data_IF_323436790552
#
_entry.id   IF_323436790552
#
_cell.length_a   1.000
_cell.length_b   1.000
_cell.length_c   1.000
_cell.angle_alpha   90.00
_cell.angle_beta   90.00
_cell.angle_gamma   90.00
#
_symmetry.space_group_name_H-M   'P 1'
#
loop_
_entity.id
_entity.type
_entity.pdbx_description
1 polymer ?
#
# COMPACT_ATOMS: atom_id res chain seq x y z
N UNK A 1 -51.07 22.26 -51.36
CA UNK A 1 -51.36 20.77 -50.55
C UNK A 1 -50.18 19.86 -51.24
N UNK A 2 -49.05 19.48 -50.88
CA UNK A 2 -47.91 18.65 -51.12
C UNK A 2 -48.14 17.53 -49.99
N UNK A 3 -48.46 16.22 -50.30
CA UNK A 3 -48.96 15.18 -49.64
C UNK A 3 -47.14 14.75 -49.38
N UNK A 4 -47.12 14.66 -48.33
CA UNK A 4 -45.55 14.45 -47.74
C UNK A 4 -45.74 12.63 -47.14
N UNK A 5 -45.51 11.65 -48.47
CA UNK A 5 -45.94 10.81 -48.16
C UNK A 5 -44.27 10.06 -47.04
N UNK A 6 -44.60 10.52 -45.42
CA UNK A 6 -43.59 9.30 -44.80
C UNK A 6 -43.84 7.93 -44.68
N UNK A 7 -43.04 7.20 -45.74
CA UNK A 7 -42.77 6.11 -45.66
C UNK A 7 -41.98 5.48 -44.43
N UNK A 8 -42.79 5.31 -43.12
CA UNK A 8 -42.56 4.78 -42.13
C UNK A 8 -42.61 3.51 -43.03
N UNK A 9 -41.06 2.91 -42.71
CA UNK A 9 -41.24 1.08 -42.89
C UNK A 9 -41.27 0.72 -41.58
N UNK A 10 -42.46 0.35 -41.52
CA UNK A 10 -43.21 -0.60 -40.62
C UNK A 10 -42.44 -2.27 -40.66
N UNK A 11 -41.52 -2.21 -39.99
CA UNK A 11 -40.80 -3.13 -39.94
C UNK A 11 -41.71 -4.65 -39.01
N UNK A 12 -42.56 -4.87 -40.21
CA UNK A 12 -43.43 -6.50 -39.76
C UNK A 12 -42.38 -7.35 -38.92
N UNK A 13 -43.54 -7.63 -37.47
CA UNK A 13 -42.82 -8.59 -36.81
C UNK A 13 -42.92 -10.01 -37.61
N UNK A 14 -43.53 -9.75 -38.70
CA UNK A 14 -43.48 -11.36 -39.96
C UNK A 14 -42.08 -11.32 -40.77
N UNK A 15 -41.63 -9.99 -41.11
CA UNK A 15 -40.27 -9.99 -42.05
C UNK A 15 -39.05 -10.11 -41.22
N UNK A 16 -39.56 -9.57 -39.72
CA UNK A 16 -38.31 -10.30 -38.22
C UNK A 16 -37.79 -11.60 -38.41
N UNK A 17 -39.30 -12.48 -37.92
CA UNK A 17 -39.60 -14.04 -37.72
C UNK A 17 -39.12 -14.79 -39.47
N UNK A 18 -38.99 -14.06 -40.62
CA UNK A 18 -38.34 -14.69 -41.86
C UNK A 18 -36.96 -14.87 -41.50
N UNK A 19 -36.55 -13.01 -41.64
CA UNK A 19 -35.41 -13.45 -41.24
C UNK A 19 -34.41 -14.40 -40.31
N UNK A 20 -34.60 -14.03 -39.18
CA UNK A 20 -34.77 -14.94 -38.21
C UNK A 20 -34.75 -16.49 -38.45
N UNK A 21 -35.33 -17.41 -39.34
CA UNK A 21 -36.11 -18.85 -39.87
C UNK A 21 -34.65 -18.64 -41.12
N UNK A 22 -33.97 -17.68 -42.03
CA UNK A 22 -33.39 -17.45 -42.90
C UNK A 22 -32.13 -17.83 -42.42
N UNK A 23 -31.56 -16.89 -41.55
CA UNK A 23 -30.17 -17.23 -40.38
C UNK A 23 -30.22 -18.47 -40.14
N UNK A 24 -31.52 -19.08 -39.18
CA UNK A 24 -31.55 -20.08 -38.49
C UNK A 24 -30.62 -21.13 -39.60
N UNK A 25 -31.49 -21.23 -41.11
CA UNK A 25 -31.42 -22.61 -42.24
C UNK A 25 -30.21 -22.09 -42.83
N UNK A 26 -29.70 -21.09 -42.55
CA UNK A 26 -27.77 -20.50 -43.13
C UNK A 26 -27.54 -21.19 -42.29
N UNK A 27 -26.91 -21.06 -40.96
CA UNK A 27 -26.26 -21.63 -40.15
C UNK A 27 -26.55 -23.32 -40.09
N UNK A 28 -27.68 -23.82 -40.08
CA UNK A 28 -27.89 -25.25 -40.19
C UNK A 28 -27.16 -25.71 -41.42
N UNK A 29 -27.10 -25.14 -43.02
CA UNK A 29 -26.15 -25.83 -43.63
C UNK A 29 -24.74 -25.62 -43.97
N UNK A 30 -24.44 -24.98 -43.17
CA UNK A 30 -23.38 -24.58 -42.74
C UNK A 30 -22.48 -25.19 -41.66
N UNK A 31 -23.33 -26.24 -40.85
CA UNK A 31 -23.14 -26.67 -39.70
C UNK A 31 -21.79 -27.45 -39.60
N UNK A 32 -21.47 -28.00 -40.67
CA UNK A 32 -19.67 -28.64 -40.55
C UNK A 32 -18.86 -27.56 -40.86
N UNK A 33 -19.02 -26.24 -41.57
CA UNK A 33 -18.07 -24.86 -41.49
C UNK A 33 -17.80 -24.70 -40.29
N UNK A 34 -19.25 -24.17 -39.38
CA UNK A 34 -18.70 -23.39 -38.16
C UNK A 34 -18.31 -24.52 -37.39
N UNK A 35 -18.44 -25.75 -36.99
CA UNK A 35 -17.81 -26.90 -36.13
C UNK A 35 -16.43 -26.59 -36.63
N UNK A 36 -15.82 -27.06 -38.22
CA UNK A 36 -14.23 -27.22 -38.70
C UNK A 36 -14.21 -25.58 -38.01
N UNK A 37 -14.42 -24.47 -38.11
CA UNK A 37 -13.75 -23.40 -37.54
C UNK A 37 -13.78 -23.35 -36.53
N UNK A 38 -14.44 -23.86 -35.42
CA UNK A 38 -14.38 -23.55 -33.55
C UNK A 38 -13.61 -24.67 -33.16
N UNK A 39 -13.65 -26.09 -34.16
CA UNK A 39 -12.59 -26.76 -33.43
C UNK A 39 -10.99 -26.15 -34.25
N UNK A 40 -10.82 -25.45 -34.88
CA UNK A 40 -9.20 -25.24 -35.29
C UNK A 40 -8.57 -23.99 -34.56
N UNK A 41 -10.13 -23.04 -34.11
CA UNK A 41 -9.61 -21.93 -32.91
C UNK A 41 -9.90 -22.49 -31.84
N UNK A 42 -10.09 -23.99 -31.11
CA UNK A 42 -10.47 -24.41 -30.10
C UNK A 42 -8.78 -24.99 -29.92
N UNK A 43 -8.40 -25.39 -31.13
CA UNK A 43 -6.92 -25.95 -31.08
C UNK A 43 -6.47 -24.98 -30.49
N UNK A 44 -6.05 -23.24 -31.69
CA UNK A 44 -5.16 -22.29 -31.02
C UNK A 44 -5.31 -22.06 -29.52
N UNK A 45 -6.95 -22.06 -28.77
CA UNK A 45 -7.20 -21.72 -27.77
C UNK A 45 -6.39 -22.82 -26.53
N UNK A 46 -6.24 -24.50 -26.96
CA UNK A 46 -5.61 -25.37 -26.34
C UNK A 46 -3.94 -24.56 -26.08
N UNK A 47 -3.53 -24.87 -27.84
CA UNK A 47 -1.82 -24.20 -27.71
C UNK A 47 -1.61 -23.16 -27.25
N UNK A 48 -2.40 -22.23 -26.97
CA UNK A 48 -2.20 -20.79 -25.93
C UNK A 48 -2.21 -20.91 -24.48
N UNK A 49 -3.36 -21.92 -24.15
CA UNK A 49 -3.63 -22.21 -22.44
C UNK A 49 -2.04 -22.91 -22.12
N UNK A 50 -1.64 -23.98 -22.81
CA UNK A 50 -0.65 -24.61 -22.50
C UNK A 50 0.99 -23.67 -22.51
N UNK A 51 1.19 -22.63 -23.18
CA UNK A 51 2.22 -22.20 -23.34
C UNK A 51 2.35 -20.77 -22.42
N UNK A 52 0.71 -20.78 -21.69
CA UNK A 52 1.15 -19.65 -21.01
C UNK A 52 1.43 -20.22 -19.36
N UNK A 53 2.49 -19.29 -19.04
CA UNK A 53 3.10 -19.49 -17.64
C UNK A 53 2.05 -19.70 -16.58
N UNK A 54 2.21 -20.64 -15.60
CA UNK A 54 1.50 -20.49 -14.36
C UNK A 54 2.19 -19.44 -13.35
N UNK A 55 1.11 -19.26 -12.54
CA UNK A 55 1.05 -17.92 -11.56
C UNK A 55 0.95 -18.68 -9.98
N UNK A 56 1.87 -18.13 -9.24
CA UNK A 56 1.59 -18.50 -7.52
C UNK A 56 0.94 -16.82 -7.20
N UNK A 57 0.19 -17.16 -6.24
CA UNK A 57 -0.58 -16.75 -5.49
C UNK A 57 -0.01 -16.62 -3.99
N UNK A 58 0.46 -15.83 -3.11
CA UNK A 58 0.77 -15.42 -2.11
C UNK A 58 -0.16 -14.27 -1.57
N UNK A 59 -0.48 -14.98 -0.41
CA UNK A 59 -1.51 -13.34 0.48
C UNK A 59 -1.02 -13.66 2.14
N UNK A 60 -1.25 -12.61 2.88
CA UNK A 60 -0.87 -12.30 3.86
C UNK A 60 -2.08 -11.40 4.68
N UNK A 61 -2.32 -12.02 5.69
CA UNK A 61 -3.22 -11.31 6.59
C UNK A 61 -3.26 -11.11 7.73
N UNK A 62 -3.57 -9.28 8.28
CA UNK A 62 -3.25 -8.92 9.54
C UNK A 62 -3.93 -8.08 9.50
N UNK A 63 -4.29 -7.51 11.16
CA UNK A 63 -4.76 -6.92 11.65
C UNK A 63 -4.08 -5.58 12.45
N UNK A 64 -3.91 -4.56 12.26
CA UNK A 64 -3.79 -3.31 12.82
C UNK A 64 -4.50 -2.97 14.00
N UNK A 65 -3.92 -3.34 16.09
CA UNK A 65 -4.18 -2.99 16.63
C UNK A 65 -4.04 -1.71 16.43
N UNK A 66 -5.37 -0.64 16.23
CA UNK A 66 -5.29 0.72 16.32
C UNK A 66 -5.46 0.36 18.19
N UNK A 67 -4.39 0.18 19.24
CA UNK A 67 -5.08 0.46 20.28
C UNK A 67 -5.68 1.68 20.90
N UNK A 68 -6.83 1.32 20.86
CA UNK A 68 -7.67 2.67 21.79
C UNK A 68 -7.13 2.92 22.70
N UNK A 69 -6.55 4.27 22.53
CA UNK A 69 -5.75 5.25 23.40
C UNK A 69 -7.23 5.30 24.32
N UNK A 70 -8.01 4.79 24.86
CA UNK A 70 -9.06 4.34 25.60
C UNK A 70 -9.00 4.40 27.17
N UNK A 71 -7.57 3.76 27.23
CA UNK A 71 -8.07 3.37 29.22
C UNK A 71 -6.63 4.21 29.94
N UNK A 72 -6.44 5.09 29.71
CA UNK A 72 -5.10 5.73 30.86
C UNK A 72 -4.78 6.89 29.70
N UNK A 73 -4.40 6.81 28.48
CA UNK A 73 -3.61 7.76 28.06
C UNK A 73 -5.08 9.58 28.13
N UNK A 74 -6.16 8.73 27.80
CA UNK A 74 -7.01 10.02 27.25
C UNK A 74 -7.34 10.99 29.00
N UNK A 75 -6.76 10.71 29.87
CA UNK A 75 -6.38 11.37 30.98
C UNK A 75 -5.14 12.43 30.65
N UNK A 76 -4.22 11.95 30.38
CA UNK A 76 -3.22 12.51 30.01
C UNK A 76 -3.11 13.65 28.86
N UNK A 77 -3.57 13.11 28.07
CA UNK A 77 -4.20 13.78 26.54
C UNK A 77 -5.16 15.07 26.98
N UNK A 78 -6.02 14.99 27.76
CA UNK A 78 -6.26 15.91 27.99
C UNK A 78 -5.70 16.99 29.09
N UNK A 79 -4.63 16.47 29.60
CA UNK A 79 -3.99 17.46 30.69
C UNK A 79 -3.00 18.28 29.69
N UNK A 80 -2.32 17.40 28.93
CA UNK A 80 -1.38 18.21 28.06
C UNK A 80 -2.09 18.84 26.57
N UNK A 81 -3.29 19.09 26.43
CA UNK A 81 -3.76 20.15 25.77
C UNK A 81 -4.30 21.15 26.70
N UNK A 82 -4.46 21.33 27.97
CA UNK A 82 -4.21 22.52 28.63
C UNK A 82 -2.99 23.21 28.80
N UNK A 83 -1.92 22.72 28.04
CA UNK A 83 -0.80 23.28 27.74
C UNK A 83 -0.08 23.56 26.39
N UNK A 84 -1.60 23.02 25.56
CA UNK A 84 -1.38 23.56 24.27
C UNK A 84 -0.50 22.44 23.54
N UNK A 85 -0.21 21.24 24.25
CA UNK A 85 0.39 20.20 23.27
C UNK A 85 -0.79 18.84 22.97
N UNK A 86 -1.47 19.25 21.98
CA UNK A 86 -2.40 18.19 21.20
C UNK A 86 -2.22 16.88 21.26
N UNK A 87 -1.39 16.19 22.08
CA UNK A 87 -1.02 14.82 22.18
C UNK A 87 -2.16 13.78 21.78
N UNK A 88 -3.70 14.11 21.76
CA UNK A 88 -4.57 13.23 21.74
C UNK A 88 -5.08 13.41 19.66
N UNK A 89 -4.56 14.46 19.73
CA UNK A 89 -4.71 15.00 17.96
C UNK A 89 -4.64 13.72 17.32
N UNK A 90 -6.03 12.38 16.98
CA UNK A 90 -6.16 11.88 15.78
C UNK A 90 -4.97 11.09 15.53
N UNK A 91 -4.24 10.46 15.43
CA UNK A 91 -3.25 9.49 14.74
C UNK A 91 -4.17 8.38 13.90
N UNK A 92 -5.67 8.49 14.17
CA UNK A 92 -6.21 7.68 13.28
C UNK A 92 -6.68 8.17 12.21
N UNK A 93 -6.41 9.16 12.00
CA UNK A 93 -6.65 9.52 10.69
C UNK A 93 -5.45 9.66 9.52
N UNK A 94 -3.74 9.32 10.00
CA UNK A 94 -2.92 8.36 8.94
C UNK A 94 -3.41 7.54 8.17
N UNK A 95 -3.14 6.61 9.24
CA UNK A 95 -2.95 5.14 9.64
C UNK A 95 -4.28 4.42 9.68
N UNK A 96 -5.36 5.31 9.43
CA UNK A 96 -6.67 4.39 8.69
C UNK A 96 -7.07 3.25 7.52
N UNK A 97 -7.46 2.36 7.86
CA UNK A 97 -7.56 0.90 7.07
C UNK A 97 -7.03 1.43 4.98
N UNK A 98 -7.90 2.67 5.14
CA UNK A 98 -7.76 2.78 3.89
C UNK A 98 -6.37 3.41 3.38
N UNK A 99 -5.65 4.61 4.24
CA UNK A 99 -4.36 4.81 3.53
C UNK A 99 -3.13 3.66 4.41
N UNK A 100 -3.62 2.88 4.66
CA UNK A 100 -2.96 1.59 4.66
C UNK A 100 -2.85 0.55 3.12
N UNK A 101 -3.57 0.98 2.78
CA UNK A 101 -3.43 0.27 1.39
C UNK A 101 -3.01 1.05 0.22
N UNK A 102 -3.01 2.42 0.03
CA UNK A 102 -2.22 3.24 -0.37
C UNK A 102 -0.21 3.36 0.12
N UNK A 103 -0.20 3.13 1.65
CA UNK A 103 1.07 3.18 2.08
C UNK A 103 1.78 1.89 1.84
N UNK A 104 1.14 0.79 1.49
CA UNK A 104 1.48 -0.64 1.40
C UNK A 104 1.91 -0.39 -0.38
N UNK A 105 1.32 0.11 -1.10
CA UNK A 105 1.64 0.12 -2.42
C UNK A 105 1.74 1.18 -3.04
N UNK A 106 2.35 2.25 -1.92
CA UNK A 106 3.75 3.29 -2.08
C UNK A 106 4.79 2.92 -2.53
N UNK A 107 5.33 3.61 -3.56
CA UNK A 107 7.02 3.60 -4.22
C UNK A 107 7.59 3.29 -3.65
N UNK A 108 7.81 3.62 -2.60
CA UNK A 108 9.03 3.67 -0.77
C UNK A 108 8.71 2.34 -0.96
N UNK A 109 7.89 2.18 0.03
CA UNK A 109 7.28 0.74 0.55
C UNK A 109 7.95 -0.24 -0.35
N UNK A 110 7.33 -0.48 -1.97
CA UNK A 110 7.36 -1.70 -2.77
C UNK A 110 8.94 -1.26 -3.13
N UNK A 111 9.48 -0.09 -3.22
CA UNK A 111 11.68 0.03 -4.32
C UNK A 111 12.03 -0.84 -2.61
N UNK A 112 11.43 -0.22 -1.59
CA UNK A 112 12.44 -0.74 -0.40
C UNK A 112 12.49 -2.54 -0.19
N UNK A 113 11.05 -2.77 -0.20
CA UNK A 113 11.20 -4.45 -0.13
C UNK A 113 11.68 -5.00 -1.10
N UNK A 114 11.76 -4.51 -2.49
CA UNK A 114 12.22 -4.88 -3.91
C UNK A 114 14.05 -5.14 -3.95
N UNK A 115 14.48 -4.16 -2.70
CA UNK A 115 15.97 -4.05 -2.05
C UNK A 115 16.04 -4.93 -1.30
N UNK A 116 15.45 -5.74 0.20
CA UNK A 116 15.73 -6.99 0.27
C UNK A 116 16.32 -7.97 -0.08
N UNK A 117 17.13 -8.89 0.55
CA UNK A 117 17.75 -9.74 -0.03
C UNK A 117 16.96 -11.42 0.56
N UNK A 118 16.81 -11.89 -0.35
CA UNK A 118 16.17 -13.23 -0.47
C UNK A 118 17.18 -14.41 -1.06
N UNK A 119 16.64 -15.78 -0.65
CA UNK A 119 17.10 -16.75 -1.79
C UNK A 119 15.55 -17.24 -2.03
N UNK A 120 16.20 -17.36 -3.44
CA UNK A 120 15.23 -17.96 -4.89
C UNK A 120 16.16 -18.84 -5.53
N UNK A 121 15.78 -20.11 -6.17
CA UNK A 121 16.23 -21.33 -6.41
C UNK A 121 17.75 -21.65 -6.08
N UNK A 122 17.63 -21.71 -4.71
CA UNK A 122 19.24 -21.60 -3.68
C UNK A 122 20.50 -20.62 -4.16
N UNK A 123 19.52 -19.59 -4.55
CA UNK A 123 20.90 -17.68 -4.80
C UNK A 123 20.25 -17.17 -3.99
N UNK A 124 21.40 -16.66 -3.35
CA UNK A 124 20.99 -15.41 -2.41
C UNK A 124 21.23 -13.65 -3.28
N UNK A 125 20.18 -13.37 -3.26
CA UNK A 125 20.76 -12.08 -4.06
C UNK A 125 19.07 -10.99 -3.52
N UNK A 126 19.34 -9.56 -4.21
CA UNK A 126 18.00 -9.06 -4.21
C UNK A 126 17.05 -8.98 -5.08
N UNK A 127 15.52 -8.73 -4.05
CA UNK A 127 14.27 -9.50 -4.91
C UNK A 127 14.45 -8.67 -6.16
N UNK A 128 14.57 -7.51 -6.65
CA UNK A 128 14.32 -6.48 -7.49
C UNK A 128 15.60 -7.86 -8.53
N UNK A 129 16.54 -8.04 -8.34
CA UNK A 129 17.50 -9.00 -9.26
C UNK A 129 17.00 -10.11 -9.67
N UNK A 130 16.23 -10.80 -8.64
CA UNK A 130 15.53 -12.18 -9.07
C UNK A 130 13.96 -12.10 -9.76
N UNK A 131 13.37 -11.11 -9.75
CA UNK A 131 12.34 -10.37 -10.47
C UNK A 131 12.93 -9.73 -11.94
N UNK A 132 14.19 -9.50 -12.58
CA UNK A 132 14.81 -9.20 -13.81
C UNK A 132 14.92 -10.47 -14.09
N UNK A 133 15.57 -11.51 -13.19
CA UNK A 133 16.04 -12.61 -14.10
C UNK A 133 15.18 -13.82 -14.33
N UNK A 134 13.81 -13.84 -13.23
CA UNK A 134 12.89 -14.60 -14.04
C UNK A 134 12.11 -14.19 -14.87
N UNK A 135 11.90 -12.69 -14.88
CA UNK A 135 10.94 -12.28 -15.92
C UNK A 135 12.25 -12.33 -16.91
N UNK A 136 13.00 -12.99 -17.70
CA UNK A 136 13.95 -12.36 -18.47
C UNK A 136 14.11 -11.33 -18.77
N UNK A 137 13.93 -10.49 -18.10
CA UNK A 137 14.60 -8.84 -18.74
C UNK A 137 15.65 -8.67 -19.19
N UNK A 138 16.75 -9.37 -18.62
CA UNK A 138 18.47 -9.24 -19.22
C UNK A 138 18.45 -9.45 -20.35
N UNK A 139 17.43 -10.61 -21.26
CA UNK A 139 17.57 -10.82 -22.52
C UNK A 139 17.18 -9.96 -23.57
N UNK A 140 16.04 -8.83 -23.11
CA UNK A 140 15.45 -8.20 -23.86
C UNK A 140 16.04 -6.85 -23.45
N UNK A 141 17.33 -6.26 -22.94
CA UNK A 141 18.16 -5.33 -22.79
C UNK A 141 19.69 -5.94 -23.40
N UNK A 142 19.68 -6.97 -24.00
CA UNK A 142 21.08 -6.91 -25.01
C UNK A 142 21.49 -6.28 -25.71
N UNK A 143 22.56 -5.20 -26.25
CA UNK A 143 22.63 -4.28 -26.83
C UNK A 143 22.17 -2.96 -26.36
N UNK A 144 21.86 -2.74 -25.08
CA UNK A 144 20.87 -1.33 -24.48
C UNK A 144 22.49 -1.17 -23.17
N UNK A 145 22.12 0.19 -22.57
CA UNK A 145 22.94 0.65 -21.69
C UNK A 145 22.83 0.11 -20.27
N UNK A 146 21.58 -0.66 -20.29
CA UNK A 146 21.15 -1.26 -18.87
C UNK A 146 21.55 -2.76 -18.84
N UNK A 147 21.78 -3.57 -20.61
CA UNK A 147 22.64 -5.13 -19.82
C UNK A 147 23.41 -5.79 -19.04
N UNK A 148 24.41 -4.87 -18.32
CA UNK A 148 24.83 -5.21 -17.40
C UNK A 148 23.99 -4.65 -15.53
N UNK A 149 23.02 -4.41 -15.99
CA UNK A 149 22.74 -3.31 -14.81
C UNK A 149 22.48 -4.42 -13.65
N UNK A 150 22.60 -4.37 -12.53
CA UNK A 150 23.06 -4.91 -11.27
C UNK A 150 22.36 -4.49 -10.28
N UNK A 151 21.78 -4.22 -9.31
CA UNK A 151 21.44 -4.16 -7.84
C UNK A 151 22.26 -4.62 -7.03
N UNK A 152 22.82 -3.73 -5.72
CA UNK A 152 24.12 -3.59 -5.14
C UNK A 152 22.64 -3.50 -3.95
N UNK A 153 23.41 -4.04 -2.60
CA UNK A 153 22.44 -3.46 -1.22
C UNK A 153 22.93 -2.08 -1.14
N UNK A 154 23.72 -1.48 -1.47
CA UNK A 154 23.99 -0.17 -1.18
C UNK A 154 23.42 1.14 -2.10
N UNK A 155 22.37 1.67 -1.77
CA UNK A 155 21.43 2.35 -2.86
C UNK A 155 22.53 3.81 -3.17
N UNK A 156 23.12 4.15 -2.34
CA UNK A 156 24.46 4.76 -2.59
C UNK A 156 25.20 4.84 -4.31
N UNK A 157 25.17 3.42 -4.27
CA UNK A 157 25.80 3.38 -5.72
C UNK A 157 24.67 3.63 -6.82
N UNK A 158 23.56 3.76 -6.77
CA UNK A 158 22.50 3.55 -7.70
C UNK A 158 22.53 5.18 -8.44
N UNK A 159 22.38 4.60 -10.04
CA UNK A 159 22.70 5.80 -10.77
C UNK A 159 21.42 5.51 -11.52
N UNK A 160 20.61 7.04 -12.08
CA UNK A 160 19.72 7.53 -13.37
C UNK A 160 18.78 5.88 -13.88
N UNK A 161 20.05 5.08 -14.13
CA UNK A 161 19.65 4.00 -14.90
C UNK A 161 18.75 3.14 -13.50
N UNK A 162 19.40 2.54 -12.55
CA UNK A 162 18.81 1.98 -11.66
C UNK A 162 17.50 2.66 -11.00
N UNK A 163 17.42 3.68 -10.67
CA UNK A 163 16.17 4.81 -10.77
C UNK A 163 14.77 4.12 -11.65
N UNK A 164 15.02 4.08 -12.56
CA UNK A 164 14.50 3.99 -13.86
C UNK A 164 13.49 2.68 -14.02
N UNK A 165 15.11 2.02 -13.76
CA UNK A 165 14.65 0.16 -13.77
C UNK A 165 13.75 -0.28 -12.48
N UNK A 166 14.38 0.29 -11.55
CA UNK A 166 13.53 0.02 -10.34
C UNK A 166 11.99 0.39 -10.49
N UNK A 167 11.70 1.45 -10.72
CA UNK A 167 10.49 2.46 -10.99
C UNK A 167 9.69 1.05 -12.40
N UNK A 168 10.35 0.81 -12.85
CA UNK A 168 9.47 0.51 -13.72
C UNK A 168 8.72 -1.08 -13.26
N UNK A 169 9.43 -2.23 -12.43
CA UNK A 169 9.51 -2.52 -11.44
C UNK A 169 8.56 -2.48 -10.27
N UNK A 170 8.54 -1.45 -9.81
CA UNK A 170 7.29 -1.24 -9.31
C UNK A 170 6.45 -0.94 -9.49
N UNK A 171 6.15 -0.20 -11.00
CA UNK A 171 4.87 -0.21 -11.96
C UNK A 171 4.13 -0.76 -12.46
N UNK A 172 4.87 -2.31 -12.58
CA UNK A 172 4.92 -3.74 -12.83
C UNK A 172 4.07 -3.95 -12.18
N UNK A 173 4.53 -4.16 -10.99
CA UNK A 173 4.25 -5.16 -9.36
C UNK A 173 2.96 -4.32 -9.30
N UNK A 174 2.66 -3.23 -8.89
CA UNK A 174 1.99 -2.19 -8.34
C UNK A 174 0.16 -2.32 -9.44
N UNK A 175 0.43 -2.58 -10.85
CA UNK A 175 -0.38 -2.45 -11.36
C UNK A 175 -1.35 -3.54 -11.59
N UNK A 176 -0.55 -4.80 -11.72
CA UNK A 176 -1.24 -6.14 -11.87
C UNK A 176 -0.89 -7.37 -10.63
N UNK A 177 0.29 -7.22 -10.15
CA UNK A 177 0.46 -8.34 -9.48
C UNK A 177 0.72 -8.20 -7.88
N UNK A 178 0.99 -7.16 -7.05
CA UNK A 178 0.65 -6.70 -5.76
C UNK A 178 -1.10 -5.98 -5.74
N UNK A 179 -1.48 -6.94 -4.86
CA UNK A 179 -3.04 -6.06 -4.59
C UNK A 179 -3.70 -5.73 -2.81
N UNK A 180 -4.06 -5.21 -2.89
CA UNK A 180 -4.45 -4.87 -1.06
C UNK A 180 -6.06 -5.15 -1.21
N UNK A 181 -6.65 -5.47 -0.19
CA UNK A 181 -7.87 -5.17 0.30
C UNK A 181 -8.47 -5.28 2.03
N UNK A 182 -9.49 -4.85 2.50
CA UNK A 182 -9.58 -4.91 3.20
C UNK A 182 -11.47 -5.57 3.60
N UNK A 183 -11.16 -6.23 4.49
CA UNK A 183 -12.82 -6.93 5.13
C UNK A 183 -13.12 -5.67 5.87
N UNK A 184 -14.42 -5.47 5.02
CA UNK A 184 -15.26 -4.12 5.77
C UNK A 184 -15.52 -5.08 7.23
N UNK A 185 -15.96 -6.05 7.59
CA UNK A 185 -16.54 -6.51 8.87
C UNK A 185 -15.88 -6.58 10.17
N UNK A 186 -14.26 -6.92 9.26
CA UNK A 186 -13.44 -7.45 10.27
C UNK A 186 -12.33 -6.80 10.63
N UNK A 187 -11.89 -5.46 9.91
CA UNK A 187 -10.76 -4.65 9.95
C UNK A 187 -9.41 -5.46 9.53
N UNK A 188 -9.36 -6.71 9.06
CA UNK A 188 -8.47 -7.74 8.69
C UNK A 188 -7.92 -6.93 7.39
N UNK A 189 -6.62 -6.60 6.70
CA UNK A 189 -6.14 -6.44 6.13
C UNK A 189 -5.43 -7.23 5.02
N UNK A 190 -5.55 -7.80 4.02
CA UNK A 190 -4.99 -8.60 3.11
C UNK A 190 -3.98 -7.94 1.87
N UNK A 191 -2.77 -8.79 2.14
CA UNK A 191 -2.06 -8.02 0.89
C UNK A 191 -1.75 -9.60 -0.18
N UNK A 192 -1.86 -9.01 -1.26
CA UNK A 192 -1.91 -10.22 -2.23
C UNK A 192 -0.17 -10.45 -3.13
N UNK A 193 0.30 -10.81 -3.69
CA UNK A 193 1.07 -11.17 -4.51
C UNK A 193 1.12 -12.37 -5.50
N UNK A 194 1.39 -11.70 -6.86
CA UNK A 194 0.69 -12.84 -7.88
C UNK A 194 2.76 -12.58 -8.68
N UNK A 195 2.90 -14.23 -8.80
CA UNK A 195 4.41 -14.29 -9.66
C UNK A 195 4.57 -15.24 -10.34
N UNK A 196 5.08 -15.59 -11.22
CA UNK A 196 5.69 -16.85 -11.90
C UNK A 196 7.01 -17.19 -11.06
N UNK A 197 7.43 -16.87 -9.98
CA UNK A 197 8.06 -17.18 -8.98
C UNK A 197 7.13 -17.43 -7.62
N UNK A 198 7.19 -18.66 -7.01
CA UNK A 198 6.68 -19.22 -5.78
C UNK A 198 7.44 -18.39 -4.65
N UNK A 199 8.71 -18.78 -4.66
CA UNK A 199 9.55 -18.24 -3.50
C UNK A 199 9.49 -16.66 -3.76
N UNK A 200 9.64 -15.98 -4.49
CA UNK A 200 9.18 -14.24 -5.10
C UNK A 200 8.36 -14.10 -4.56
N UNK A 201 6.84 -14.66 -4.87
CA UNK A 201 5.68 -14.12 -4.12
C UNK A 201 5.86 -14.18 -2.84
N UNK A 202 6.23 -15.09 -1.91
CA UNK A 202 6.19 -15.10 -0.98
C UNK A 202 6.97 -14.43 -0.18
N UNK A 203 8.49 -14.11 -0.47
CA UNK A 203 9.34 -13.25 0.27
C UNK A 203 8.99 -11.75 -0.44
N UNK A 204 8.40 -11.15 -1.19
CA UNK A 204 7.51 -10.06 -2.10
C UNK A 204 6.88 -9.59 -0.78
N UNK A 205 5.86 -10.53 -0.22
CA UNK A 205 4.66 -10.29 0.90
C UNK A 205 5.59 -10.09 1.80
N UNK A 206 6.11 -11.09 2.47
CA UNK A 206 7.13 -11.03 3.79
C UNK A 206 7.58 -9.50 3.83
N UNK A 207 8.27 -9.55 2.96
CA UNK A 207 9.14 -8.04 3.03
C UNK A 207 8.17 -6.89 2.83
N UNK A 208 6.85 -6.70 2.13
CA UNK A 208 6.21 -5.77 1.90
C UNK A 208 5.54 -5.39 4.01
N UNK A 209 5.16 -6.50 3.79
CA UNK A 209 4.79 -6.27 5.43
C UNK A 209 5.80 -5.80 6.64
N UNK A 210 6.80 -6.44 6.49
CA UNK A 210 8.35 -5.71 7.08
C UNK A 210 8.58 -4.78 6.88
N UNK A 211 8.45 -4.26 5.94
CA UNK A 211 8.18 -2.53 5.05
C UNK A 211 7.51 -1.70 5.90
N UNK A 212 6.11 -2.07 5.66
CA UNK A 212 4.99 -1.73 6.42
C UNK A 212 5.47 -1.48 7.46
N UNK A 213 5.44 -2.31 8.59
CA UNK A 213 6.19 -2.21 9.95
C UNK A 213 7.03 -1.51 10.18
N UNK A 214 7.99 -1.20 9.38
CA UNK A 214 9.30 -0.36 10.05
C UNK A 214 8.67 0.90 9.94
N UNK A 215 7.95 1.56 8.73
CA UNK A 215 7.50 2.38 8.32
C UNK A 215 6.61 3.06 9.50
N UNK A 216 5.43 2.63 9.40
CA UNK A 216 4.43 2.41 10.76
C UNK A 216 5.33 2.68 11.97
N UNK A 217 6.44 2.01 12.31
CA UNK A 217 7.15 2.25 13.47
C UNK A 217 7.45 3.40 13.49
N UNK A 218 8.15 3.81 12.20
CA UNK A 218 8.84 5.08 12.15
C UNK A 218 8.18 6.37 12.28
N UNK A 219 6.95 6.52 11.70
CA UNK A 219 5.92 7.03 11.72
C UNK A 219 5.68 7.69 13.32
N UNK A 220 4.73 6.37 13.68
CA UNK A 220 4.28 6.62 14.84
C UNK A 220 5.53 7.52 15.72
N UNK A 221 6.41 6.43 16.15
CA UNK A 221 7.47 7.06 16.92
C UNK A 221 7.78 8.59 16.52
N UNK A 222 8.19 8.44 15.94
CA UNK A 222 8.68 10.00 15.51
C UNK A 222 8.06 11.60 15.89
N UNK A 223 6.84 11.01 16.35
CA UNK A 223 6.16 12.26 16.84
C UNK A 223 6.32 12.41 18.50
N UNK A 224 6.13 11.08 19.20
CA UNK A 224 6.75 11.12 20.42
C UNK A 224 8.12 11.18 20.68
N UNK A 225 8.70 10.41 19.94
CA UNK A 225 10.50 10.94 20.20
C UNK A 225 10.73 12.76 19.84
N UNK A 226 10.20 13.10 18.96
CA UNK A 226 10.27 14.85 18.76
C UNK A 226 9.70 15.69 19.94
N UNK A 227 8.60 14.67 21.14
CA UNK A 227 8.28 15.47 21.90
C UNK A 227 8.79 15.33 23.48
N UNK A 228 9.32 14.13 23.34
CA UNK A 228 10.45 13.21 24.35
C UNK A 228 11.78 14.48 24.36
N UNK A 229 12.22 14.87 23.23
CA UNK A 229 13.62 15.55 23.18
C UNK A 229 13.46 17.27 23.15
N UNK A 230 12.03 17.86 22.84
CA UNK A 230 11.49 18.93 23.49
C UNK A 230 11.47 19.04 24.97
N UNK A 231 10.80 18.05 25.48
CA UNK A 231 10.67 18.36 26.91
C UNK A 231 12.41 18.07 27.92
N UNK A 232 12.79 17.49 27.27
CA UNK A 232 14.39 17.20 27.60
C UNK A 232 15.33 18.45 27.76
N UNK A 233 14.63 19.06 26.70
CA UNK A 233 15.63 20.49 26.44
C UNK A 233 15.27 21.46 27.53
N UNK A 234 14.04 21.17 27.49
CA UNK A 234 12.93 22.26 28.19
C UNK A 234 13.61 22.36 29.74
N UNK A 235 13.33 20.39 29.98
CA UNK A 235 13.58 20.33 31.58
C UNK A 235 14.65 20.84 31.89
N UNK A 236 15.97 20.84 31.12
CA UNK A 236 17.32 21.19 31.47
C UNK A 236 17.64 23.05 31.61
N UNK A 237 16.52 23.60 30.59
CA UNK A 237 16.46 24.69 30.41
C UNK A 237 15.99 25.44 31.85
N UNK A 238 15.20 24.79 32.46
CA UNK A 238 14.44 25.80 33.05
C UNK A 238 15.02 24.70 34.80
N UNK A 239 15.94 24.17 34.45
CA UNK A 239 16.64 23.86 35.63
C UNK A 239 17.56 24.52 36.18
N UNK A 240 18.34 24.96 34.73
CA UNK A 240 19.52 26.12 35.13
C UNK A 240 18.82 27.70 35.46
N UNK A 241 17.49 27.95 34.72
CA UNK A 241 16.81 28.95 35.27
C UNK A 241 16.60 29.10 36.76
N UNK A 242 16.04 28.07 36.96
CA UNK A 242 15.77 27.75 39.14
C UNK A 242 17.08 28.05 39.93
N UNK A 243 17.96 27.58 39.08
CA UNK A 243 19.01 27.29 40.01
C UNK A 243 19.53 28.78 39.85
N UNK A 244 19.32 29.22 39.13
CA UNK A 244 20.04 30.84 38.94
C UNK A 244 19.21 31.97 40.02
N UNK A 245 17.71 31.18 40.03
CA UNK A 245 16.83 32.03 41.12
C UNK A 245 17.16 31.62 42.08
N UNK A 246 17.38 30.41 42.67
CA UNK A 246 17.67 29.89 43.95
C UNK A 246 18.94 30.87 44.61
N UNK A 247 19.24 31.11 43.87
CA UNK A 247 21.01 31.90 43.97
C UNK A 247 21.12 33.05 44.38
N UNK A 248 20.25 33.71 43.05
CA UNK A 248 19.42 34.88 43.55
C UNK A 248 18.85 35.22 44.55
N UNK A 249 17.73 34.31 45.17
CA UNK A 249 17.02 34.69 46.28
C UNK A 249 18.14 34.62 47.27
N UNK A 250 18.79 33.81 47.60
CA UNK A 250 19.98 33.11 48.44
C UNK A 250 20.82 34.36 49.00
N UNK A 251 21.42 35.40 47.69
CA UNK A 251 22.53 36.06 47.45
C UNK A 251 21.66 37.10 48.52
N UNK A 252 20.66 37.64 47.48
CA UNK A 252 19.53 38.96 48.39
C UNK A 252 18.96 38.82 49.53
N UNK A 253 18.80 37.04 50.13
CA UNK A 253 18.73 37.26 51.62
C UNK A 253 19.61 37.51 52.79
N UNK A 254 21.37 37.22 51.96
CA UNK A 254 22.17 36.64 52.97
C UNK A 254 22.60 38.28 53.34
N UNK A 255 22.53 39.11 52.09
CA UNK A 255 23.34 40.60 52.05
C UNK A 255 22.37 41.67 52.33
N UNK A 256 20.92 40.99 52.79
CA UNK A 256 19.76 41.92 53.58
C UNK A 256 19.75 41.20 54.58
N UNK A 257 19.79 40.82 55.81
CA UNK A 257 19.89 40.25 56.96
C UNK A 257 19.43 41.07 57.97
N UNK A 258 18.07 40.72 58.33
CA UNK A 258 17.54 41.79 59.65
C UNK A 258 16.62 43.40 59.14
N UNK A 259 16.34 42.97 57.52
CA UNK A 259 15.33 44.50 57.03
C UNK A 259 14.03 44.04 57.42
N UNK A 260 13.54 45.07 58.21
CA UNK A 260 12.53 45.18 58.85
C UNK A 260 10.98 45.65 57.87
N UNK A 261 12.21 47.38 56.66
CA UNK A 261 11.32 47.67 56.25
C UNK A 261 10.36 47.40 55.00
N UNK A 262 8.76 47.28 54.75
CA UNK A 262 8.08 46.82 53.59
C UNK A 262 8.77 46.96 52.31
N UNK A 263 9.94 48.40 51.89
CA UNK A 263 10.30 48.04 50.57
C UNK A 263 10.97 47.16 50.13
N UNK A 264 11.96 47.00 51.24
CA UNK A 264 13.08 45.92 51.39
C UNK A 264 12.39 44.17 51.33
N UNK A 265 11.48 43.97 51.93
CA UNK A 265 10.46 42.97 51.83
C UNK A 265 9.98 42.43 50.52
N UNK A 266 9.64 43.45 49.88
CA UNK A 266 9.38 43.39 48.49
C UNK A 266 9.46 42.85 47.40
N UNK A 267 11.11 42.79 47.63
CA UNK A 267 12.02 42.23 46.47
C UNK A 267 11.92 40.79 47.22
N UNK A 268 12.27 40.49 48.47
CA UNK A 268 12.43 39.56 48.80
C UNK A 268 10.74 38.26 48.13
N UNK A 269 10.28 38.78 48.39
CA UNK A 269 8.71 38.30 48.11
C UNK A 269 8.98 37.93 46.57
N UNK A 270 9.20 39.34 45.54
CA UNK A 270 9.54 38.93 44.38
C UNK A 270 10.19 37.11 43.97
N UNK A 271 11.90 37.47 44.73
CA UNK A 271 12.37 36.43 44.28
C UNK A 271 12.12 35.28 44.95
N UNK A 272 11.30 34.95 45.98
CA UNK A 272 10.87 33.90 46.25
C UNK A 272 10.01 33.15 45.31
N UNK A 273 9.13 34.28 44.90
CA UNK A 273 7.66 33.77 43.95
C UNK A 273 8.45 33.35 42.58
N UNK A 274 9.54 34.11 42.32
CA UNK A 274 10.11 33.46 40.98
C UNK A 274 10.60 32.08 40.86
N UNK A 275 11.37 31.44 42.34
CA UNK A 275 11.73 30.05 42.64
C UNK A 275 10.50 29.33 42.64
N UNK A 276 9.66 29.80 43.35
CA UNK A 276 8.62 28.88 43.16
C UNK A 276 7.78 28.78 41.89
N UNK A 277 7.76 29.62 41.32
CA UNK A 277 7.29 29.54 39.79
C UNK A 277 8.12 28.43 39.18
N UNK A 278 9.26 28.75 38.87
CA UNK A 278 10.29 28.15 38.39
C UNK A 278 10.29 26.56 38.84
N UNK A 279 10.19 26.21 40.14
CA UNK A 279 10.22 25.26 40.88
C UNK A 279 8.97 24.11 39.74
N UNK A 280 7.68 24.74 40.28
CA UNK A 280 6.61 24.41 40.08
C UNK A 280 6.84 23.97 38.36
N UNK A 281 7.20 24.67 37.64
CA UNK A 281 7.68 24.78 36.13
C UNK A 281 8.06 23.20 36.13
N UNK A 282 9.10 23.57 36.59
CA UNK A 282 10.22 22.26 36.41
C UNK A 282 9.45 20.75 36.59
N UNK A 283 8.84 20.67 38.30
CA UNK A 283 8.06 19.57 38.27
C UNK A 283 6.98 19.28 37.39
N UNK A 284 6.17 20.06 36.75
CA UNK A 284 5.32 19.27 35.79
C UNK A 284 6.09 19.29 34.43
N UNK A 285 7.24 20.12 33.78
CA UNK A 285 7.63 19.31 32.83
C UNK A 285 8.64 18.15 33.04
N UNK A 286 8.99 17.46 34.17
CA UNK A 286 9.96 16.58 34.35
C UNK A 286 8.81 15.30 34.58
N UNK A 287 7.38 15.70 35.06
CA UNK A 287 6.60 14.66 34.69
C UNK A 287 5.60 14.30 33.54
N UNK A 288 5.97 15.16 32.91
CA UNK A 288 5.39 15.07 31.21
C UNK A 288 6.77 14.45 30.52
N UNK A 289 7.71 14.78 30.86
CA UNK A 289 9.04 14.34 30.50
C UNK A 289 8.86 12.68 30.48
N UNK A 290 8.70 12.08 31.93
CA UNK A 290 9.21 10.91 32.63
C UNK A 290 7.06 10.03 31.43
N UNK A 291 6.20 10.80 31.55
CA UNK A 291 5.26 10.19 30.74
C UNK A 291 5.25 10.53 29.06
N UNK A 292 6.29 10.91 28.92
CA UNK A 292 6.52 11.66 27.57
C UNK A 292 7.63 9.47 26.50
N UNK A 293 8.59 9.52 28.06
CA UNK A 293 9.14 8.32 28.20
C UNK A 293 8.39 6.99 27.93
N UNK A 294 7.54 6.81 28.96
CA UNK A 294 6.53 6.03 28.76
C UNK A 294 5.56 5.84 27.57
N UNK A 295 5.07 6.69 26.87
CA UNK A 295 4.11 6.81 26.04
C UNK A 295 5.38 6.40 24.72
N UNK A 296 6.29 6.53 24.57
CA UNK A 296 7.26 6.03 23.76
C UNK A 296 7.72 4.74 23.20
N UNK A 297 7.98 4.32 24.98
CA UNK A 297 7.77 2.92 25.41
C UNK A 297 6.94 1.86 24.90
N UNK A 298 5.51 2.54 25.03
CA UNK A 298 4.73 1.87 24.34
C UNK A 298 3.62 1.52 23.42
N UNK A 299 4.19 2.99 22.45
CA UNK A 299 3.81 2.54 21.02
C UNK A 299 5.30 1.79 19.83
N UNK A 300 5.33 0.87 20.76
CA UNK A 300 5.39 -0.37 19.62
C UNK A 300 3.93 -0.76 19.03
N UNK A 301 4.38 -0.67 17.78
CA UNK A 301 3.22 -0.77 16.69
C UNK A 301 3.63 -2.97 16.35
N UNK A 302 2.10 -3.36 16.56
CA UNK A 302 2.45 -4.72 16.76
C UNK A 302 0.79 -4.68 14.88
N UNK A 303 2.19 -4.92 14.07
CA UNK A 303 1.34 -5.32 12.78
C UNK A 303 1.04 -7.01 13.67
N UNK A 304 -0.48 -7.10 13.92
CA UNK A 304 -0.89 -9.02 13.92
C UNK A 304 -0.80 -9.59 13.21
N UNK A 305 0.62 -10.11 12.25
CA UNK A 305 -0.21 -11.09 11.36
C UNK A 305 -1.08 -12.40 11.65
N UNK A 306 -2.51 -12.56 10.88
CA UNK A 306 -2.89 -13.41 11.14
C UNK A 306 -2.52 -14.90 9.96
N UNK A 307 -2.63 -14.69 9.23
CA UNK A 307 -1.58 -16.03 8.13
C UNK A 307 -0.67 -15.09 7.15
N UNK A 308 0.24 -16.03 7.18
CA UNK A 308 1.38 -15.66 6.35
C UNK A 308 1.58 -17.09 5.26
N UNK A 309 2.40 -16.82 4.07
CA UNK A 309 2.46 -17.60 3.07
C UNK A 309 3.03 -18.74 3.51
N UNK A 310 2.37 -19.70 3.43
CA UNK A 310 2.83 -21.22 3.31
C UNK A 310 3.20 -21.63 2.22
N UNK A 311 4.39 -22.84 1.71
CA UNK A 311 4.75 -23.58 0.89
C UNK A 311 3.86 -24.59 0.92
N UNK A 312 3.09 -25.70 -0.33
CA UNK A 312 3.48 -24.85 -1.79
C UNK A 312 1.86 -23.52 -1.70
N UNK A 313 2.50 -22.60 -2.30
CA UNK A 313 1.44 -21.70 -2.83
C UNK A 313 0.51 -21.99 -3.76
N UNK A 314 -0.98 -21.23 -3.61
CA UNK A 314 -1.95 -21.69 -4.84
C UNK A 314 -1.54 -21.41 -6.45
N UNK A 315 -2.00 -22.42 -7.19
CA UNK A 315 -1.31 -21.99 -8.18
C UNK A 315 -2.42 -22.13 -8.97
N UNK A 316 -2.66 -20.62 -9.79
CA UNK A 316 -3.91 -20.57 -11.25
C UNK A 316 -2.93 -21.16 -12.27
N UNK A 317 -3.45 -22.22 -13.15
CA UNK A 317 -3.06 -22.22 -14.40
C UNK A 317 -4.42 -22.76 -14.99
N UNK A 318 -4.44 -21.36 -16.59
CA UNK A 318 -5.58 -21.55 -17.24
C UNK A 318 -5.96 -23.26 -17.84
N UNK A 319 -6.93 -23.54 -17.24
CA UNK A 319 -7.11 -25.34 -17.74
C UNK A 319 -6.96 -25.35 -19.43
N UNK A 320 -6.41 -26.25 -20.06
CA UNK A 320 -6.06 -26.67 -21.35
C UNK A 320 -7.84 -26.64 -22.04
N UNK A 321 -8.43 -27.37 -21.56
CA UNK A 321 -9.82 -27.57 -21.67
C UNK A 321 -11.02 -26.28 -21.50
N UNK A 322 -10.49 -25.52 -20.42
CA UNK A 322 -11.13 -24.49 -20.42
C UNK A 322 -10.65 -23.13 -21.35
N UNK A 323 -9.25 -23.12 -22.36
CA UNK A 323 -9.12 -22.44 -22.91
C UNK A 323 -9.78 -23.28 -24.68
N UNK A 324 -9.64 -24.44 -24.77
CA UNK A 324 -10.31 -25.17 -25.79
C UNK A 324 -11.73 -24.82 -26.22
N UNK A 325 -12.58 -24.64 -25.18
CA UNK A 325 -14.05 -24.24 -24.61
C UNK A 325 -14.62 -22.59 -25.42
N UNK A 326 -13.19 -21.51 -24.92
CA UNK A 326 -13.55 -20.67 -24.48
C UNK A 326 -13.59 -19.78 -26.08
N UNK A 327 -11.93 -20.74 -26.60
CA UNK A 327 -11.82 -20.08 -27.81
C UNK A 327 -12.79 -21.00 -29.21
N UNK A 328 -13.10 -22.26 -28.79
CA UNK A 328 -13.98 -22.58 -29.73
C UNK A 328 -15.65 -22.17 -29.92
N UNK A 329 -15.86 -21.39 -29.02
CA UNK A 329 -16.80 -20.63 -29.03
C UNK A 329 -16.73 -19.22 -29.76
N UNK A 330 -15.78 -18.53 -29.39
CA UNK A 330 -15.05 -17.36 -30.31
C UNK A 330 -15.10 -17.90 -31.99
N UNK A 331 -13.98 -18.73 -31.66
CA UNK A 331 -14.43 -19.14 -33.64
C UNK A 331 -15.75 -19.29 -34.22
N UNK A 332 -16.73 -20.57 -33.48
CA UNK A 332 -18.08 -20.48 -34.06
C UNK A 332 -18.45 -19.18 -34.01
N UNK A 333 -18.88 -18.21 -32.92
CA UNK A 333 -19.23 -17.25 -33.42
C UNK A 333 -19.09 -16.17 -34.32
N UNK A 334 -17.52 -16.19 -35.26
CA UNK A 334 -17.03 -15.32 -35.67
C UNK A 334 -17.26 -15.71 -37.34
N UNK A 335 -17.12 -17.12 -37.26
CA UNK A 335 -17.32 -17.49 -38.70
C UNK A 335 -19.13 -17.19 -39.03
N UNK A 336 -19.69 -17.52 -37.85
CA UNK A 336 -21.52 -17.64 -37.65
C UNK A 336 -21.97 -16.10 -38.42
N UNK A 337 -20.97 -14.94 -37.61
CA UNK A 337 -21.27 -13.53 -38.15
C UNK A 337 -20.54 -13.50 -39.20
N UNK A 338 -19.59 -14.04 -39.86
CA UNK A 338 -19.31 -14.24 -41.36
C UNK A 338 -20.15 -14.22 -42.35
N UNK A 339 -21.11 -15.86 -42.25
CA UNK A 339 -21.88 -16.27 -43.07
C UNK A 339 -23.04 -15.32 -43.24
N UNK A 340 -23.44 -14.82 -41.87
CA UNK A 340 -24.51 -13.97 -42.23
C UNK A 340 -23.72 -12.50 -43.06
N UNK A 341 -23.30 -11.95 -42.68
CA UNK A 341 -22.98 -10.69 -43.08
C UNK A 341 -22.64 -11.09 -44.76
N UNK A 342 -21.91 -12.13 -45.16
CA UNK A 342 -21.63 -12.51 -46.51
C UNK A 342 -23.24 -12.53 -47.19
N UNK A 343 -24.57 -13.48 -46.65
CA UNK A 343 -25.70 -13.34 -47.04
C UNK A 343 -26.28 -12.10 -47.23
N UNK A 344 -26.20 -11.27 -46.10
CA UNK A 344 -27.07 -9.66 -46.14
C UNK A 344 -26.24 -9.36 -47.40
N UNK A 345 -25.09 -9.05 -47.95
CA UNK A 345 -24.26 -8.79 -49.11
C UNK A 345 -24.92 -9.15 -50.36
N UNK A 346 -24.64 -10.42 -50.18
CA UNK A 346 -25.44 -11.24 -51.61
C UNK A 346 -26.91 -11.03 -51.87
N UNK A 347 -27.28 -11.19 -51.08
CA UNK A 347 -29.20 -10.51 -51.20
C UNK A 347 -29.37 -9.04 -51.38
N UNK A 348 -28.37 -8.03 -51.11
CA UNK A 348 -28.49 -6.38 -51.33
C UNK A 348 -27.85 -6.41 -53.03
N UNK A 349 -26.90 -7.47 -53.20
CA UNK A 349 -26.04 -7.04 -54.95
C UNK A 349 -27.23 -7.90 -55.74
N UNK A 350 -27.86 -8.80 -55.46
CA UNK A 350 -28.73 -9.47 -56.38
C UNK A 350 -30.27 -8.88 -56.60
#
# INVERSE_FOLDING_TARGET
MSNLNTNQDDIRLKDVILKLISIKNLLWQNKFKIIAFAVVFGLLGGIYSVNKKEVYHAHLTFVIDESQDGGGLGAISGMASQFGFNIGGSASGTFSQTNIQEIITSRRVVEEALLKSGIIDGKEDLLINHHIDFNEHRENWKNTNVENLYFAPDRSTFTLQHDSIIGLAFSSLTKGNISTSIEDESNIVKISCVSKNEDFAKLMIESLADKLEEYYTLFQTAKAKNTLDFLSLRADSVLTELKSAEYRYASYKDANFGVQRAKGLLEEIRLKRDVEILNIMYGEIVKNLEISKFTLLNKKPLLNIIDSPTLPLELTKISVVLGFILFSILGGLLISFYLIVNQIIREEIS
#
